data_IF_363833260512
#
_entry.id   IF_363833260512
#
_cell.length_a   1.000
_cell.length_b   1.000
_cell.length_c   1.000
_cell.angle_alpha   90.00
_cell.angle_beta   90.00
_cell.angle_gamma   90.00
#
_symmetry.space_group_name_H-M   'P 1'
#
loop_
_entity.id
_entity.type
_entity.pdbx_description
1 polymer ?
#
# COMPACT_ATOMS: atom_id res chain seq x y z
N UNK A 1 8.94 29.76 -2.29
CA UNK A 1 8.45 29.55 -0.62
C UNK A 1 9.06 30.14 0.82
N UNK A 2 8.28 31.39 0.94
CA UNK A 2 8.69 31.81 2.34
C UNK A 2 7.86 31.32 3.79
N UNK A 3 7.31 30.36 3.97
CA UNK A 3 6.81 30.10 5.03
C UNK A 3 5.22 29.08 4.90
N UNK A 4 4.29 28.90 5.51
CA UNK A 4 3.78 27.78 5.16
C UNK A 4 1.81 28.85 5.93
N UNK A 5 0.65 28.68 5.32
CA UNK A 5 -0.65 29.34 6.35
C UNK A 5 -1.25 28.02 6.86
N UNK A 6 -0.99 28.31 7.97
CA UNK A 6 -2.10 27.01 8.81
C UNK A 6 -3.16 27.76 9.59
N UNK A 7 -4.35 27.16 9.53
CA UNK A 7 -5.48 27.92 9.98
C UNK A 7 -5.52 28.94 10.58
N UNK A 8 -5.91 29.63 9.25
CA UNK A 8 -5.66 31.58 8.75
C UNK A 8 -4.12 32.11 9.79
N UNK A 9 -3.37 31.58 10.37
CA UNK A 9 -1.94 31.79 10.80
C UNK A 9 -0.72 31.69 9.27
N UNK A 10 -0.07 32.58 9.78
CA UNK A 10 1.09 32.52 8.31
C UNK A 10 2.46 32.40 9.75
N UNK A 11 3.22 31.01 9.24
CA UNK A 11 4.74 31.10 9.40
C UNK A 11 5.66 31.18 9.12
N UNK A 12 6.53 32.15 8.78
CA UNK A 12 7.79 32.85 8.05
C UNK A 12 8.75 31.20 8.51
N UNK A 13 9.31 31.05 7.06
CA UNK A 13 10.41 30.21 7.44
C UNK A 13 11.40 29.87 5.55
N UNK A 14 12.77 30.43 5.92
CA UNK A 14 13.44 29.78 5.26
C UNK A 14 13.29 29.06 4.00
N UNK A 15 13.03 28.00 4.35
CA UNK A 15 12.30 26.47 4.03
C UNK A 15 11.47 26.08 4.66
N UNK A 16 10.25 25.21 3.98
CA UNK A 16 9.60 24.56 4.08
C UNK A 16 9.72 23.07 3.29
N UNK A 17 9.75 21.98 4.45
CA UNK A 17 9.67 20.89 4.05
C UNK A 17 7.99 19.95 4.11
N UNK A 18 7.61 19.48 3.22
CA UNK A 18 6.19 18.77 3.02
C UNK A 18 6.74 17.51 3.19
N UNK A 19 5.45 16.79 4.01
CA UNK A 19 5.68 15.04 4.36
C UNK A 19 4.13 14.38 4.73
N UNK A 20 3.46 14.99 3.82
CA UNK A 20 2.21 14.47 3.94
C UNK A 20 1.75 13.24 3.49
N UNK A 21 2.16 12.38 2.95
CA UNK A 21 2.20 11.20 1.80
C UNK A 21 1.71 11.43 0.96
N UNK A 22 2.16 10.44 0.05
CA UNK A 22 2.21 10.68 -1.46
C UNK A 22 1.24 11.22 -2.18
N UNK A 23 -0.18 10.84 -1.90
CA UNK A 23 -1.78 11.77 -2.11
C UNK A 23 -2.28 12.66 -1.17
N UNK A 24 -1.71 13.11 -0.42
CA UNK A 24 -1.79 14.39 0.63
C UNK A 24 -1.08 15.40 0.47
N UNK A 25 0.08 15.03 0.01
CA UNK A 25 1.40 16.39 -0.32
C UNK A 25 0.79 16.61 -2.28
N UNK A 26 0.44 15.88 -2.81
CA UNK A 26 0.03 16.33 -4.34
C UNK A 26 -1.20 16.82 -4.11
N UNK A 27 -2.21 16.58 -3.26
CA UNK A 27 -3.87 17.50 -3.06
C UNK A 27 -3.07 18.65 -2.50
N UNK A 28 -2.00 18.75 -1.46
CA UNK A 28 -1.94 19.93 -0.87
C UNK A 28 -1.08 21.07 -1.70
N UNK A 29 -0.13 20.53 -2.51
CA UNK A 29 0.56 21.07 -3.49
C UNK A 29 -0.28 21.96 -4.95
N UNK A 30 -1.25 21.10 -5.20
CA UNK A 30 -2.23 21.53 -6.09
C UNK A 30 -3.04 22.69 -5.44
N UNK A 31 -3.77 22.13 -4.22
CA UNK A 31 -4.08 23.83 -3.83
C UNK A 31 -3.52 24.97 -3.59
N UNK A 32 -2.22 24.82 -3.40
CA UNK A 32 -1.12 25.83 -3.13
C UNK A 32 -0.73 26.23 -4.53
N UNK A 33 -1.26 26.06 -5.33
CA UNK A 33 -0.75 26.24 -7.31
C UNK A 33 0.55 25.74 -7.14
N UNK A 34 1.19 24.93 -6.60
CA UNK A 34 2.78 24.65 -6.68
C UNK A 34 2.39 23.98 -7.90
N UNK A 35 1.73 22.81 -8.07
CA UNK A 35 1.80 22.00 -9.20
C UNK A 35 1.50 23.24 -10.99
N UNK A 36 0.84 23.85 -10.48
CA UNK A 36 0.33 24.57 -11.86
C UNK A 36 1.32 25.54 -12.15
N UNK A 37 2.16 26.46 -11.06
CA UNK A 37 3.57 26.66 -11.12
C UNK A 37 5.25 25.78 -11.73
N UNK A 38 5.12 24.47 -11.52
CA UNK A 38 5.34 23.36 -12.22
C UNK A 38 5.32 23.42 -13.54
N UNK A 39 3.92 23.93 -14.17
CA UNK A 39 3.52 23.35 -14.96
C UNK A 39 2.39 21.98 -15.26
N UNK A 40 2.37 21.24 -14.29
CA UNK A 40 1.51 20.71 -14.33
C UNK A 40 0.34 20.22 -13.58
N UNK A 41 -0.37 19.69 -14.24
CA UNK A 41 -2.12 19.41 -14.69
C UNK A 41 -2.42 18.43 -13.63
N UNK A 42 -1.56 17.54 -14.13
CA UNK A 42 -2.10 16.03 -13.25
C UNK A 42 -0.71 15.22 -13.05
N UNK A 43 -0.25 14.73 -11.41
CA UNK A 43 0.25 13.65 -11.46
C UNK A 43 0.10 12.05 -11.55
N UNK A 44 1.09 11.19 -11.22
CA UNK A 44 0.70 9.99 -11.77
C UNK A 44 1.44 8.87 -10.24
N UNK A 45 0.19 8.65 -9.41
CA UNK A 45 0.64 7.89 -8.49
C UNK A 45 0.87 5.99 -8.54
N UNK A 46 1.51 5.67 -8.00
CA UNK A 46 1.67 4.18 -8.47
C UNK A 46 1.19 3.71 -7.33
N UNK A 47 0.35 2.52 -7.44
CA UNK A 47 -0.42 1.72 -5.81
C UNK A 47 -0.77 0.42 -6.42
N UNK A 48 -0.35 -0.57 -5.44
CA UNK A 48 -0.81 -2.10 -5.84
C UNK A 48 -2.71 -2.23 -5.69
N UNK A 49 -3.23 -2.72 -6.26
CA UNK A 49 -4.38 -3.13 -6.05
C UNK A 49 -4.56 -3.92 -5.39
N UNK A 50 -5.63 -4.13 -4.59
CA UNK A 50 -5.77 -4.95 -3.06
C UNK A 50 -7.27 -5.47 -3.77
N UNK A 51 -7.80 -7.03 -2.85
CA UNK A 51 -8.90 -7.74 -3.20
C UNK A 51 -8.90 -7.72 -1.66
N UNK A 52 -10.41 -7.62 -1.15
CA UNK A 52 -10.86 -7.67 0.48
C UNK A 52 -11.23 -9.04 0.72
N UNK A 53 -10.91 -10.02 1.62
CA UNK A 53 -11.70 -10.90 2.00
C UNK A 53 -12.06 -10.71 3.83
N UNK A 54 -13.12 -10.90 4.01
CA UNK A 54 -13.87 -10.44 5.06
C UNK A 54 -14.42 -11.42 5.58
N UNK A 55 -14.10 -11.57 6.94
CA UNK A 55 -14.92 -13.12 7.31
C UNK A 55 -14.99 -12.51 9.45
N UNK A 56 -15.77 -12.95 10.00
CA UNK A 56 -16.47 -12.64 11.46
C UNK A 56 -15.71 -13.43 12.31
N UNK A 57 -15.10 -12.85 13.13
CA UNK A 57 -14.09 -13.87 14.18
C UNK A 57 -15.41 -14.69 15.40
N UNK A 58 -15.16 -15.47 15.47
CA UNK A 58 -16.27 -16.01 16.48
C UNK A 58 -16.16 -15.53 17.85
N UNK A 59 -15.08 -14.89 18.00
CA UNK A 59 -15.09 -13.88 18.95
C UNK A 59 -14.14 -12.49 18.93
N UNK A 60 -14.18 -11.90 19.84
CA UNK A 60 -13.31 -10.53 19.61
C UNK A 60 -12.11 -10.40 19.06
N UNK A 61 -11.59 -9.69 18.08
CA UNK A 61 -10.36 -10.06 18.46
C UNK A 61 -9.36 -8.40 18.81
N UNK A 62 -8.53 -8.56 19.77
CA UNK A 62 -7.83 -7.28 20.04
C UNK A 62 -6.38 -7.71 19.58
N UNK A 63 -5.81 -6.85 18.78
CA UNK A 63 -4.78 -6.26 18.10
C UNK A 63 -4.19 -5.16 18.30
N UNK A 64 -2.82 -4.73 18.60
CA UNK A 64 -3.16 -3.42 19.31
C UNK A 64 -2.59 -2.95 17.97
N UNK A 65 -2.08 -3.49 16.69
CA UNK A 65 -1.32 -2.63 15.41
C UNK A 65 -2.19 -3.21 14.55
N UNK A 66 -2.20 -2.52 13.18
CA UNK A 66 -2.26 -2.49 12.05
C UNK A 66 -1.12 -3.56 11.83
N UNK A 67 -0.40 -4.64 12.53
CA UNK A 67 1.17 -4.69 12.25
C UNK A 67 0.76 -6.00 10.98
N UNK A 68 0.84 -5.80 10.00
CA UNK A 68 0.89 -6.63 8.38
C UNK A 68 1.42 -7.39 8.77
N UNK A 69 0.79 -8.51 9.28
CA UNK A 69 1.70 -9.87 8.85
C UNK A 69 1.49 -10.07 7.42
N UNK A 70 2.76 -10.23 6.74
CA UNK A 70 2.93 -10.01 5.47
C UNK A 70 3.35 -11.51 4.86
N UNK A 71 2.45 -12.23 4.57
CA UNK A 71 2.97 -13.77 4.26
C UNK A 71 3.05 -13.07 2.32
N UNK A 72 4.49 -13.22 2.32
CA UNK A 72 4.93 -13.18 0.78
C UNK A 72 4.81 -14.77 0.15
N UNK A 73 3.78 -14.80 -1.04
CA UNK A 73 3.90 -16.43 -1.36
C UNK A 73 4.96 -15.88 -2.41
N UNK A 74 5.90 -17.04 -2.16
CA UNK A 74 7.17 -16.84 -3.09
C UNK A 74 7.24 -18.91 -3.32
N UNK A 75 7.26 -18.94 -4.74
CA UNK A 75 7.69 -19.73 -5.13
C UNK A 75 9.01 -20.35 -4.55
N UNK A 76 8.59 -21.65 -4.29
CA UNK A 76 10.24 -22.60 -3.84
C UNK A 76 11.01 -22.41 -4.61
N UNK A 77 11.93 -21.61 -5.02
CA UNK A 77 13.34 -21.73 -5.89
C UNK A 77 14.16 -22.65 -4.73
N UNK A 78 14.00 -24.18 -4.89
CA UNK A 78 14.80 -25.20 -4.43
C UNK A 78 16.32 -24.33 -4.99
N UNK A 79 17.15 -24.09 -3.84
CA UNK A 79 18.41 -24.11 -3.67
C UNK A 79 19.03 -25.70 -4.93
N UNK A 80 19.35 -25.32 -5.95
CA UNK A 80 19.94 -26.53 -6.70
C UNK A 80 21.16 -27.44 -5.82
N UNK A 81 20.91 -28.18 -5.12
CA UNK A 81 21.43 -29.30 -4.08
C UNK A 81 21.91 -30.47 -4.88
N UNK A 82 23.59 -30.14 -5.95
CA UNK A 82 24.06 -30.90 -6.30
C UNK A 82 24.01 -32.53 -5.31
N UNK A 83 23.03 -33.88 -5.73
CA UNK A 83 24.09 -35.20 -5.16
C UNK A 83 23.98 -35.35 -3.47
N UNK A 84 22.51 -36.25 -4.04
CA UNK A 84 22.27 -37.65 -3.19
C UNK A 84 20.77 -38.33 -2.86
N UNK A 85 21.11 -39.53 -3.14
CA UNK A 85 19.68 -40.29 -3.81
C UNK A 85 19.92 -41.28 -1.81
N UNK A 86 18.23 -40.92 -1.58
CA UNK A 86 17.26 -42.25 -0.68
C UNK A 86 17.00 -41.71 0.51
N UNK A 87 15.90 -41.65 0.00
CA UNK A 87 15.02 -41.97 1.73
C UNK A 87 13.61 -41.56 1.38
N UNK A 88 12.64 -42.97 2.04
CA UNK A 88 11.10 -42.94 0.98
C UNK A 88 10.66 -41.81 1.67
N UNK A 89 9.68 -41.03 1.04
CA UNK A 89 8.80 -40.02 1.40
C UNK A 89 7.85 -40.29 2.09
N UNK A 90 7.50 -39.46 2.88
CA UNK A 90 6.02 -39.28 4.30
C UNK A 90 5.12 -38.28 3.14
N UNK A 91 3.94 -38.24 2.58
CA UNK A 91 3.27 -37.42 2.31
C UNK A 91 3.40 -36.12 3.12
N UNK A 92 3.24 -34.95 2.89
CA UNK A 92 2.95 -33.57 3.39
C UNK A 92 1.92 -33.56 3.30
N UNK A 93 0.84 -33.73 4.57
CA UNK A 93 -0.15 -32.82 4.79
C UNK A 93 0.01 -31.83 5.62
N UNK A 94 -1.45 -31.42 4.88
CA UNK A 94 -1.95 -30.17 5.82
C UNK A 94 -1.69 -28.69 5.76
N UNK A 95 -2.50 -28.03 4.74
CA UNK A 95 -2.96 -26.99 5.68
C UNK A 95 -1.57 -25.50 4.64
N UNK A 96 -0.78 -25.52 3.52
CA UNK A 96 -0.08 -24.19 3.20
C UNK A 96 -0.67 -23.85 2.25
N UNK A 97 -0.82 -22.35 2.74
CA UNK A 97 -1.04 -21.43 1.17
C UNK A 97 -0.15 -21.96 -0.06
N UNK A 98 -0.56 -22.55 -0.99
CA UNK A 98 -0.05 -22.33 -2.37
C UNK A 98 0.65 -21.12 -2.92
N UNK A 99 1.74 -20.68 -2.71
CA UNK A 99 1.61 -19.00 -2.75
C UNK A 99 1.71 -18.68 -4.46
N UNK A 100 0.95 -17.87 -4.80
CA UNK A 100 0.90 -17.12 -6.06
C UNK A 100 2.25 -16.12 -6.25
N UNK A 101 2.97 -15.80 -7.24
CA UNK A 101 3.92 -15.58 -6.51
C UNK A 101 3.55 -14.04 -6.94
N UNK A 102 4.31 -12.84 -6.29
CA UNK A 102 4.06 -11.45 -6.64
C UNK A 102 2.91 -10.84 -5.43
N UNK A 103 2.30 -11.96 -5.16
CA UNK A 103 1.06 -11.52 -4.67
C UNK A 103 1.75 -11.27 -2.85
N UNK A 104 0.93 -10.49 -2.14
CA UNK A 104 1.15 -10.28 -0.44
C UNK A 104 -0.05 -10.44 0.04
N UNK A 105 -0.49 -11.44 1.15
CA UNK A 105 -1.54 -11.78 1.76
C UNK A 105 -1.28 -10.51 3.65
N UNK A 106 -2.56 -9.92 3.32
CA UNK A 106 -2.31 -8.78 4.71
C UNK A 106 -3.24 -9.27 5.36
N UNK A 107 -3.37 -9.49 7.02
CA UNK A 107 -4.37 -9.94 7.90
C UNK A 107 -4.43 -8.26 8.86
N UNK A 108 -5.43 -8.17 8.38
CA UNK A 108 -6.01 -6.75 9.50
C UNK A 108 -6.29 -7.08 10.76
N UNK A 109 -6.67 -6.58 11.78
CA UNK A 109 -7.03 -6.38 13.04
C UNK A 109 -8.85 -5.83 13.11
N UNK A 110 -8.73 -5.45 12.25
CA UNK A 110 -9.97 -4.51 11.99
C UNK A 110 -10.03 -3.33 11.02
N UNK A 111 -11.49 -2.76 10.27
CA UNK A 111 -11.08 -1.83 8.71
C UNK A 111 -10.00 -0.39 9.26
N UNK A 112 -9.61 -0.32 8.19
CA UNK A 112 -8.87 1.31 8.27
C UNK A 112 -9.38 2.24 8.71
N UNK A 113 -10.74 2.71 7.72
CA UNK A 113 -11.51 3.26 8.26
C UNK A 113 -11.87 4.23 9.75
N UNK A 114 -11.42 2.79 10.86
CA UNK A 114 -11.33 3.04 12.21
C UNK A 114 -10.45 3.24 12.85
N UNK A 115 -9.22 2.99 12.24
CA UNK A 115 -8.13 3.56 12.71
C UNK A 115 -7.70 5.27 12.24
N UNK A 116 -8.12 5.57 11.45
CA UNK A 116 -8.01 6.88 10.82
C UNK A 116 -9.66 7.65 11.93
N UNK A 117 -10.03 7.64 12.91
CA UNK A 117 -11.39 8.00 12.95
C UNK A 117 -12.48 8.63 11.76
N UNK A 118 -12.36 7.81 10.39
CA UNK A 118 -13.07 7.77 9.87
C UNK A 118 -14.89 7.64 10.14
N UNK A 119 -15.74 8.29 10.18
CA UNK A 119 -17.30 7.98 9.74
C UNK A 119 -17.32 6.56 9.18
N UNK A 120 -17.67 5.72 9.81
CA UNK A 120 -18.25 4.37 9.62
C UNK A 120 -19.67 4.34 8.64
N UNK A 121 -19.13 4.33 7.47
CA UNK A 121 -20.34 4.13 6.49
C UNK A 121 -21.75 3.18 7.00
N UNK A 122 -22.75 3.47 6.62
CA UNK A 122 -24.01 2.43 7.00
C UNK A 122 -23.69 1.09 6.04
N UNK A 123 -23.50 1.82 5.15
CA UNK A 123 -23.33 0.28 4.02
C UNK A 123 -21.69 -0.12 3.92
N UNK A 124 -20.69 0.51 5.20
CA UNK A 124 -19.77 -0.44 5.33
C UNK A 124 -19.72 -2.40 5.54
N UNK A 125 -18.75 -3.10 4.42
CA UNK A 125 -18.78 -4.36 4.75
C UNK A 125 -18.38 -4.61 6.10
N UNK A 126 -19.40 -5.07 6.92
CA UNK A 126 -18.68 -5.63 8.26
C UNK A 126 -17.56 -6.39 8.31
N UNK A 127 -16.99 -7.21 9.31
CA UNK A 127 -15.89 -8.02 9.59
C UNK A 127 -14.45 -7.56 9.49
N UNK A 128 -13.97 -8.21 9.58
CA UNK A 128 -12.46 -8.48 9.53
C UNK A 128 -11.87 -8.63 7.95
N UNK A 129 -11.08 -7.89 7.82
CA UNK A 129 -10.84 -7.84 6.16
C UNK A 129 -8.86 -8.93 6.27
N UNK A 130 -8.88 -9.67 5.42
CA UNK A 130 -7.73 -10.31 4.95
C UNK A 130 -7.38 -9.73 3.75
N UNK A 131 -6.59 -8.49 3.31
CA UNK A 131 -5.95 -8.12 1.75
C UNK A 131 -5.24 -9.05 1.29
N UNK A 132 -5.72 -9.05 -0.11
CA UNK A 132 -4.90 -9.79 -1.51
C UNK A 132 -4.31 -8.85 -2.06
N UNK A 133 -3.12 -8.52 -2.33
CA UNK A 133 -2.16 -7.46 -2.90
C UNK A 133 -1.89 -7.77 -4.40
N UNK A 134 -1.46 -7.52 -5.33
CA UNK A 134 -0.70 -7.56 -6.42
C UNK A 134 0.66 -6.74 -6.33
N UNK A 135 2.10 -7.15 -5.71
CA UNK A 135 3.23 -6.10 -5.78
C UNK A 135 3.94 -6.53 -7.00
N UNK A 136 3.47 -7.58 -8.52
CA UNK A 136 4.50 -7.34 -9.24
C UNK A 136 4.18 -6.82 -10.60
N UNK A 137 2.51 -6.08 -10.34
CA UNK A 137 2.05 -5.38 -11.06
C UNK A 137 1.23 -4.15 -10.90
N UNK A 138 1.71 -3.08 -9.93
CA UNK A 138 1.55 -1.87 -9.69
C UNK A 138 0.27 -1.24 -11.12
N UNK A 139 -0.61 -0.88 -10.43
CA UNK A 139 -1.99 0.10 -10.85
C UNK A 139 -1.03 1.51 -10.98
N UNK A 140 -0.67 2.67 -12.51
CA UNK A 140 -0.53 3.72 -12.31
C UNK A 140 -2.13 4.40 -12.21
N UNK A 141 -2.20 5.38 -11.42
CA UNK A 141 -3.01 6.21 -10.95
C UNK A 141 -3.16 7.93 -12.56
N UNK A 142 -3.96 8.63 -11.98
CA UNK A 142 -3.99 10.04 -12.17
C UNK A 142 -4.80 10.79 -11.36
N UNK A 143 -4.07 11.70 -10.59
CA UNK A 143 -4.26 12.37 -9.99
C UNK A 143 -4.46 13.99 -10.40
N UNK A 144 -5.81 14.42 -10.78
CA UNK A 144 -6.41 16.14 -11.21
C UNK A 144 -6.97 16.67 -10.69
N UNK A 145 -7.21 17.54 -11.18
CA UNK A 145 -8.57 18.62 -10.79
C UNK A 145 -9.90 18.07 -10.30
N UNK A 146 -10.19 17.11 -11.22
CA UNK A 146 -11.54 16.50 -11.28
C UNK A 146 -11.66 14.97 -9.73
N UNK A 147 -10.09 14.51 -9.00
CA UNK A 147 -9.81 13.48 -8.65
C UNK A 147 -8.81 12.88 -8.61
N UNK A 148 -8.99 11.74 -7.87
CA UNK A 148 -8.08 11.40 -8.06
C UNK A 148 -8.70 9.35 -8.67
N UNK A 149 -8.01 9.24 -9.79
CA UNK A 149 -8.12 7.27 -10.57
C UNK A 149 -6.79 7.02 -9.81
N UNK A 150 -7.04 5.89 -10.15
CA UNK A 150 -6.11 4.99 -9.34
C UNK A 150 -5.81 4.09 -10.10
N UNK A 151 -6.27 3.96 -11.38
CA UNK A 151 -6.00 2.53 -12.30
C UNK A 151 -6.54 1.49 -12.22
N UNK A 152 -7.20 0.74 -13.09
CA UNK A 152 -7.19 -0.34 -12.81
C UNK A 152 -5.94 -1.92 -12.97
N UNK A 153 -6.27 -2.63 -12.43
CA UNK A 153 -5.13 -3.98 -12.77
C UNK A 153 -5.61 -4.31 -13.86
N UNK A 154 -4.36 -4.63 -14.56
CA UNK A 154 -4.47 -5.54 -15.95
C UNK A 154 -5.00 -7.11 -16.04
N UNK A 155 -5.47 -7.67 -16.44
CA UNK A 155 -5.91 -9.08 -16.85
C UNK A 155 -5.30 -9.97 -16.12
N UNK A 156 -4.12 -9.92 -16.51
CA UNK A 156 -3.04 -10.68 -15.08
C UNK A 156 -3.13 -10.39 -13.92
N UNK A 157 -2.81 -9.55 -13.59
CA UNK A 157 -3.00 -9.03 -12.00
C UNK A 157 -4.60 -9.37 -11.32
N UNK A 158 -5.59 -8.98 -12.13
CA UNK A 158 -6.47 -9.36 -11.68
C UNK A 158 -6.68 -11.07 -11.50
N UNK A 159 -5.96 -11.86 -12.50
CA UNK A 159 -6.24 -13.03 -12.49
C UNK A 159 -5.40 -13.53 -11.75
N UNK A 160 -4.49 -13.50 -10.93
CA UNK A 160 -3.16 -13.47 -9.92
C UNK A 160 -4.13 -13.45 -8.45
N UNK A 161 -4.36 -12.07 -8.24
CA UNK A 161 -5.56 -11.92 -6.95
C UNK A 161 -6.19 -12.60 -6.87
N UNK A 162 -7.23 -12.73 -7.99
CA UNK A 162 -8.35 -13.68 -7.83
C UNK A 162 -7.74 -15.00 -7.79
N UNK A 163 -7.03 -15.75 -7.80
CA UNK A 163 -6.27 -17.05 -7.51
C UNK A 163 -6.16 -17.24 -6.02
N UNK A 164 -5.22 -16.02 -5.34
CA UNK A 164 -5.23 -15.73 -3.88
C UNK A 164 -6.36 -15.21 -3.12
N UNK A 165 -7.22 -15.12 -3.72
CA UNK A 165 -8.64 -14.91 -3.15
C UNK A 165 -8.86 -15.92 -2.63
N UNK A 166 -8.92 -17.24 -3.80
CA UNK A 166 -9.45 -18.38 -3.61
C UNK A 166 -9.07 -18.99 -2.22
N UNK A 167 -7.73 -18.99 -2.15
CA UNK A 167 -6.99 -19.56 -1.63
C UNK A 167 -7.32 -19.62 -0.09
N UNK A 168 -6.86 -17.58 -0.08
CA UNK A 168 -7.83 -16.93 1.47
C UNK A 168 -9.06 -17.66 1.71
N UNK A 169 -10.27 -17.89 0.74
CA UNK A 169 -10.89 -18.28 1.07
C UNK A 169 -11.09 -19.64 1.73
N UNK A 170 -10.43 -20.79 0.61
CA UNK A 170 -10.70 -22.01 0.93
C UNK A 170 -9.91 -22.26 2.33
N UNK A 171 -8.45 -21.12 2.73
CA UNK A 171 -8.06 -21.58 4.19
C UNK A 171 -8.82 -21.39 5.14
N UNK A 172 -9.70 -20.20 5.01
CA UNK A 172 -10.59 -19.97 6.28
C UNK A 172 -11.96 -20.77 6.01
N UNK A 173 -12.33 -21.29 5.38
CA UNK A 173 -13.54 -22.18 5.17
C UNK A 173 -12.76 -23.88 6.08
N UNK A 174 -11.56 -24.41 5.75
CA UNK A 174 -10.86 -25.34 5.95
C UNK A 174 -11.66 -25.73 7.68
N UNK A 175 -11.53 -26.90 8.03
CA UNK A 175 -11.44 -27.42 9.55
C UNK A 175 -10.72 -26.58 10.64
N UNK A 176 -8.75 -26.41 10.31
CA UNK A 176 -8.07 -25.42 10.97
C UNK A 176 -8.52 -24.58 11.53
N UNK A 177 -8.94 -23.57 10.83
CA UNK A 177 -9.58 -22.53 11.11
C UNK A 177 -11.15 -22.25 11.33
N UNK A 178 -12.19 -23.21 11.20
CA UNK A 178 -13.56 -23.80 12.12
C UNK A 178 -13.69 -22.76 13.42
N UNK A 179 -13.13 -22.90 14.07
CA UNK A 179 -12.41 -22.66 15.51
C UNK A 179 -12.76 -20.97 15.48
N UNK A 180 -12.15 -20.51 14.60
CA UNK A 180 -11.75 -18.90 14.55
C UNK A 180 -12.93 -18.25 13.85
N UNK A 181 -14.07 -18.72 13.26
CA UNK A 181 -14.55 -18.01 11.85
C UNK A 181 -15.96 -18.58 12.15
N UNK A 182 -16.86 -17.58 12.40
CA UNK A 182 -18.32 -17.56 12.18
C UNK A 182 -18.68 -18.56 11.07
N UNK A 183 -19.21 -19.64 10.69
CA UNK A 183 -19.80 -19.99 9.70
C UNK A 183 -20.79 -19.37 9.10
N UNK A 184 -20.38 -19.22 7.58
CA UNK A 184 -21.15 -18.36 6.26
C UNK A 184 -20.61 -16.86 6.43
N UNK A 185 -19.51 -16.34 7.30
CA UNK A 185 -19.45 -15.19 7.37
C UNK A 185 -18.39 -14.74 6.12
N UNK A 186 -17.34 -15.21 5.91
CA UNK A 186 -16.78 -15.31 4.37
C UNK A 186 -17.40 -14.39 3.75
N UNK A 187 -16.72 -13.45 2.99
CA UNK A 187 -17.23 -12.66 1.57
C UNK A 187 -15.82 -11.88 1.11
N UNK A 188 -15.95 -12.01 0.00
CA UNK A 188 -15.17 -11.27 -1.20
C UNK A 188 -15.69 -9.78 -1.24
N UNK A 189 -14.95 -8.59 -0.93
CA UNK A 189 -15.62 -7.47 -1.47
C UNK A 189 -15.70 -7.12 -2.76
N UNK A 190 -17.03 -6.94 -3.76
CA UNK A 190 -16.66 -6.50 -4.67
C UNK A 190 -16.27 -5.61 -5.50
N UNK A 191 -15.43 -4.60 -4.87
CA UNK A 191 -14.40 -3.35 -5.21
C UNK A 191 -13.00 -3.92 -5.24
N UNK A 192 -12.23 -3.77 -5.63
CA UNK A 192 -10.89 -3.98 -5.50
C UNK A 192 -10.66 -1.91 -5.15
N UNK A 193 -9.91 -2.53 -3.93
CA UNK A 193 -9.52 -1.46 -3.19
C UNK A 193 -7.63 -1.09 -3.88
N UNK A 194 -6.86 -0.51 -2.28
CA UNK A 194 -5.58 -0.36 -2.73
C UNK A 194 -4.88 -0.69 -1.52
N UNK A 195 -3.77 -0.97 -1.45
CA UNK A 195 -2.70 -1.68 -0.25
C UNK A 195 -2.05 -1.00 0.39
N UNK A 196 -2.47 0.76 0.08
CA UNK A 196 -1.71 1.76 0.42
C UNK A 196 -0.27 2.49 0.45
N UNK A 197 0.21 1.62 -0.86
CA UNK A 197 1.50 1.67 -0.77
C UNK A 197 1.63 3.33 -2.35
N UNK A 198 0.93 4.06 -2.35
CA UNK A 198 0.85 4.89 -2.89
C UNK A 198 2.35 5.76 -2.96
N UNK A 199 2.92 5.69 -4.22
CA UNK A 199 4.40 6.22 -4.48
C UNK A 199 4.23 7.43 -5.87
N UNK A 200 4.98 7.96 -5.42
CA UNK A 200 5.48 8.68 -7.38
C UNK A 200 4.94 9.94 -7.59
N UNK A 201 4.10 10.68 -7.13
CA UNK A 201 3.48 11.67 -7.58
C UNK A 201 4.73 12.82 -7.91
N UNK A 202 5.81 12.82 -6.88
CA UNK A 202 6.93 13.62 -7.63
C UNK A 202 7.92 12.71 -7.51
N UNK A 203 8.30 12.28 -8.73
CA UNK A 203 9.69 11.31 -8.43
C UNK A 203 10.94 12.34 -8.65
N UNK A 204 11.87 11.30 -7.39
CA UNK A 204 13.60 12.20 -7.13
C UNK A 204 13.76 12.29 -8.63
N UNK A 205 14.83 13.36 -9.07
CA UNK A 205 15.79 13.30 -10.13
C UNK A 205 14.98 13.93 -11.34
N UNK A 206 13.79 13.73 -11.25
CA UNK A 206 12.59 13.72 -12.08
C UNK A 206 11.41 15.46 -12.14
N UNK A 207 11.10 15.24 -11.14
CA UNK A 207 10.02 16.68 -10.35
C UNK A 207 10.81 17.47 -9.57
N UNK A 208 11.54 16.49 -8.70
CA UNK A 208 11.86 16.96 -7.53
C UNK A 208 13.61 17.03 -7.57
N UNK A 209 14.36 17.48 -6.98
CA UNK A 209 15.80 17.49 -7.29
C UNK A 209 16.40 16.38 -6.14
N UNK A 210 17.53 15.70 -6.36
CA UNK A 210 17.94 14.63 -5.34
C UNK A 210 17.65 14.69 -3.91
N UNK A 211 17.70 15.93 -3.59
CA UNK A 211 17.32 16.35 -2.21
C UNK A 211 15.92 16.36 -1.58
N UNK A 212 14.62 16.20 -2.83
CA UNK A 212 13.42 16.42 -3.02
C UNK A 212 13.50 18.00 -2.54
N UNK A 213 14.10 19.10 -3.46
CA UNK A 213 13.37 20.14 -3.45
C UNK A 213 13.39 20.59 -4.60
N UNK A 214 11.46 21.36 -4.89
CA UNK A 214 10.90 21.29 -5.75
C UNK A 214 11.19 22.24 -6.78
N UNK A 215 11.75 21.79 -8.48
CA UNK A 215 12.44 22.30 -9.08
C UNK A 215 11.47 23.67 -9.62
N UNK A 216 12.43 24.56 -9.71
CA UNK A 216 12.41 26.14 -9.86
C UNK A 216 11.00 26.96 -8.80
N UNK A 217 10.57 26.01 -7.53
CA UNK A 217 10.07 26.51 -6.71
C UNK A 217 11.33 26.73 -4.98
N UNK A 218 11.84 27.90 -5.30
CA UNK A 218 13.17 28.10 -3.99
C UNK A 218 12.35 27.72 -2.73
N UNK A 219 12.82 27.21 -1.43
CA UNK A 219 12.35 26.99 -0.41
C UNK A 219 11.51 26.07 -0.13
N UNK A 220 10.97 25.14 -0.73
CA UNK A 220 10.16 24.13 -1.03
C UNK A 220 11.10 22.98 -1.08
N UNK A 221 10.59 21.72 -0.17
CA UNK A 221 11.37 20.75 -0.06
C UNK A 221 10.22 19.63 -0.26
N UNK A 222 10.02 17.91 -0.86
CA UNK A 222 8.98 17.36 -0.30
C UNK A 222 9.88 16.27 0.19
N UNK A 223 9.33 15.47 1.36
CA UNK A 223 9.91 14.12 1.79
C UNK A 223 9.00 12.99 2.42
N UNK A 224 8.51 12.57 1.23
CA UNK A 224 7.42 11.35 1.58
C UNK A 224 7.25 10.39 1.07
N UNK A 225 6.20 9.23 0.08
CA UNK A 225 6.37 8.34 -0.69
C UNK A 225 5.87 9.15 -1.96
N UNK A 226 5.61 10.60 -2.22
CA UNK A 226 5.69 11.16 -3.23
C UNK A 226 7.08 10.72 -4.04
N UNK A 227 8.01 11.10 -3.46
CA UNK A 227 9.61 11.70 -3.76
C UNK A 227 10.28 10.20 -4.22
N UNK A 228 9.30 9.05 -3.88
CA UNK A 228 10.10 7.69 -4.67
C UNK A 228 9.53 7.59 -6.17
N UNK A 229 10.70 6.93 -6.80
CA UNK A 229 10.47 7.21 -8.17
C UNK A 229 9.30 6.19 -9.25
N UNK A 230 9.00 5.45 -8.53
CA UNK A 230 8.17 4.25 -8.93
C UNK A 230 7.39 3.19 -7.95
N UNK A 231 6.84 2.29 -8.21
CA UNK A 231 6.11 1.37 -7.11
C UNK A 231 8.04 0.21 -6.57
N UNK A 232 6.86 0.07 -5.34
CA UNK A 232 8.11 -0.89 -4.77
C UNK A 232 7.40 -2.54 -4.79
N UNK A 233 8.38 -3.26 -4.83
CA UNK A 233 8.15 -5.10 -4.22
C UNK A 233 7.54 -5.08 -3.20
N UNK A 234 7.22 -4.13 -1.89
CA UNK A 234 6.84 -4.16 -0.84
C UNK A 234 6.07 -3.14 -0.77
N UNK A 235 5.78 -2.86 0.75
CA UNK A 235 5.05 -1.91 1.00
C UNK A 235 5.86 -0.52 1.63
N UNK A 236 6.17 -0.05 0.89
CA UNK A 236 6.99 1.85 0.92
C UNK A 236 7.45 2.48 2.27
N UNK A 237 7.07 2.09 3.01
CA UNK A 237 7.08 2.82 4.59
C UNK A 237 9.02 2.73 4.64
N UNK A 238 9.48 1.80 5.00
CA UNK A 238 10.71 1.82 5.07
C UNK A 238 11.65 2.70 4.11
N UNK A 239 11.37 2.69 2.97
CA UNK A 239 12.28 3.17 1.87
C UNK A 239 11.80 4.58 2.02
N UNK A 240 10.55 5.29 2.62
CA UNK A 240 10.54 6.46 2.96
C UNK A 240 11.16 6.90 3.60
N UNK A 241 10.77 6.11 4.81
CA UNK A 241 11.55 6.72 6.05
C UNK A 241 13.14 6.73 6.15
N UNK A 242 14.03 5.58 5.40
CA UNK A 242 15.36 5.70 4.74
C UNK A 242 15.49 7.05 3.64
N UNK A 243 14.98 7.11 2.75
CA UNK A 243 15.17 8.49 2.09
C UNK A 243 15.22 10.01 2.89
N UNK A 244 13.88 9.90 3.44
CA UNK A 244 13.72 10.81 5.13
C UNK A 244 15.38 11.35 5.72
N UNK A 245 15.63 10.13 6.21
CA UNK A 245 16.76 10.25 6.91
C UNK A 245 18.32 10.30 6.23
N UNK A 246 18.24 10.06 4.92
CA UNK A 246 19.57 10.53 3.94
C UNK A 246 19.62 11.99 3.55
N UNK A 247 18.12 12.20 3.12
CA UNK A 247 18.05 13.84 2.96
C UNK A 247 18.18 14.82 4.29
N UNK A 248 17.75 14.61 5.60
CA UNK A 248 18.07 15.23 6.64
C UNK A 248 19.77 15.11 6.79
N UNK A 249 19.92 13.91 6.80
CA UNK A 249 22.05 13.79 6.99
C UNK A 249 22.66 14.81 5.94
N UNK A 250 22.11 15.03 4.93
CA UNK A 250 22.59 15.40 3.57
C UNK A 250 22.01 17.41 3.86
N UNK A 251 20.83 17.81 4.38
CA UNK A 251 21.02 19.62 4.57
C UNK A 251 21.05 20.14 6.23
N UNK A 252 21.76 19.25 6.88
CA UNK A 252 22.14 19.91 8.55
C UNK A 252 23.34 20.43 8.47
#
# INVERSE_FOLDING_TARGET
>A
VRGVRVRGQEVIAGEVIVAAGTLGTAALLRRSGVLAAMGLDRVHPHEHPERLVRWQPVRPLTAPALLQSVVQSGGVGEPERAGEPGGAGEPAGAGGLTGVDGVEIRCYSDDFARFIGGPRHPDEPAGVPVGVADLAHPAVGTLDGRGLDLGEPDAASSARMARAVADVVQMLESPVYAPLVVPGSIRVDPVTGMSQHATGTLPLGRLVDDLGGVRQIRGLRVVDGSIIPGALGSGPHASIAMAAWLIAGAIA
#
